data_IF_355903825791
#
_entry.id   IF_355903825791
#
_cell.length_a   1.000
_cell.length_b   1.000
_cell.length_c   1.000
_cell.angle_alpha   90.00
_cell.angle_beta   90.00
_cell.angle_gamma   90.00
#
_symmetry.space_group_name_H-M   'P 1'
#
loop_
_entity.id
_entity.type
_entity.pdbx_description
1 polymer ?
#
# COMPACT_ATOMS: atom_id res chain seq x y z
N UNK A 1 5.00 -32.53 7.33
CA UNK A 1 5.43 -31.23 6.83
C UNK A 1 5.41 -30.27 7.95
N UNK A 2 7.07 -29.55 7.93
CA UNK A 2 6.90 -28.27 9.05
C UNK A 2 6.53 -27.26 7.97
N UNK A 3 5.47 -27.01 9.32
CA UNK A 3 4.34 -25.52 8.21
C UNK A 3 5.37 -23.91 9.13
N UNK A 4 5.81 -24.04 8.09
CA UNK A 4 6.36 -22.00 8.15
C UNK A 4 5.33 -21.52 8.85
N UNK A 5 5.41 -20.85 9.75
CA UNK A 5 4.31 -20.65 10.70
C UNK A 5 3.69 -19.19 9.45
N UNK A 6 2.54 -19.38 9.25
CA UNK A 6 1.55 -18.22 8.49
C UNK A 6 2.23 -16.66 8.59
N UNK A 7 1.94 -16.42 9.81
CA UNK A 7 1.89 -15.51 9.98
C UNK A 7 3.57 -14.50 9.68
N UNK A 8 4.27 -15.71 9.90
CA UNK A 8 5.60 -14.96 9.64
C UNK A 8 5.86 -14.85 7.82
N UNK A 9 5.09 -15.66 7.32
CA UNK A 9 5.08 -15.48 5.35
C UNK A 9 4.59 -14.29 5.61
N UNK A 10 3.56 -14.10 5.80
CA UNK A 10 2.42 -12.28 5.97
C UNK A 10 3.59 -11.26 5.78
N UNK A 11 4.02 -11.35 7.67
CA UNK A 11 5.21 -9.94 7.95
C UNK A 11 6.65 -10.29 6.68
N UNK A 12 6.97 -11.18 6.19
CA UNK A 12 7.55 -11.14 5.04
C UNK A 12 7.29 -10.46 3.91
N UNK A 13 6.09 -11.43 3.20
CA UNK A 13 5.10 -10.66 2.36
C UNK A 13 4.73 -9.01 2.71
N UNK A 14 4.65 -8.61 3.38
CA UNK A 14 4.84 -7.18 3.81
C UNK A 14 6.10 -6.21 3.30
N UNK A 15 6.93 -6.91 3.40
CA UNK A 15 8.66 -6.60 3.05
C UNK A 15 8.94 -6.44 1.50
N UNK A 16 8.93 -5.08 0.72
CA UNK A 16 9.38 -4.97 -0.48
C UNK A 16 10.79 -5.36 -0.62
N UNK A 17 11.52 -6.95 -1.36
CA UNK A 17 12.31 -7.04 -1.26
C UNK A 17 13.32 -6.79 -2.99
N UNK A 18 14.10 -7.19 -2.97
CA UNK A 18 14.77 -6.95 -4.67
C UNK A 18 14.69 -7.95 -5.04
N UNK A 19 14.25 -9.09 -4.97
CA UNK A 19 13.61 -9.88 -5.80
C UNK A 19 12.49 -10.71 -4.93
N UNK A 20 11.51 -11.61 -5.59
CA UNK A 20 10.24 -12.30 -5.58
C UNK A 20 10.86 -13.75 -4.22
N UNK A 21 10.43 -13.62 -3.12
CA UNK A 21 10.09 -14.38 -2.01
C UNK A 21 9.43 -16.01 -2.75
N UNK A 22 9.78 -16.63 -3.04
CA UNK A 22 8.87 -17.93 -3.57
C UNK A 22 9.24 -19.32 -2.52
N UNK A 23 10.75 -19.53 -2.06
CA UNK A 23 10.75 -20.48 -1.21
C UNK A 23 11.40 -19.74 -0.42
N UNK A 24 10.84 -19.65 1.21
CA UNK A 24 11.60 -18.74 2.45
C UNK A 24 12.96 -19.39 2.88
N UNK A 25 12.97 -20.95 2.76
CA UNK A 25 13.84 -21.59 3.18
C UNK A 25 15.21 -21.95 2.25
N UNK A 26 14.97 -21.72 0.51
CA UNK A 26 15.90 -21.67 -0.15
C UNK A 26 16.35 -20.20 -0.52
N UNK A 27 15.19 -19.02 -0.28
CA UNK A 27 16.07 -17.86 -0.93
C UNK A 27 16.31 -17.02 0.11
N UNK A 28 16.39 -17.45 1.70
CA UNK A 28 17.08 -16.93 2.92
C UNK A 28 18.54 -17.66 3.08
N UNK A 29 18.68 -18.70 2.72
CA UNK A 29 19.94 -19.49 2.64
C UNK A 29 21.49 -18.95 2.28
N UNK A 30 21.26 -18.10 1.83
CA UNK A 30 22.58 -17.25 1.09
C UNK A 30 22.44 -15.95 2.16
N UNK A 31 21.96 -15.47 2.78
CA UNK A 31 22.11 -14.59 3.78
C UNK A 31 21.15 -13.16 2.99
N UNK A 32 21.60 -13.30 1.66
CA UNK A 32 21.02 -11.58 1.40
C UNK A 32 19.83 -11.18 1.23
N UNK A 33 18.59 -11.85 1.60
CA UNK A 33 17.17 -11.53 1.92
C UNK A 33 17.34 -11.18 3.26
N UNK A 34 18.04 -11.91 4.34
CA UNK A 34 18.30 -11.51 5.62
C UNK A 34 18.82 -10.25 5.70
N UNK A 35 20.20 -10.12 5.27
CA UNK A 35 20.76 -8.64 5.02
C UNK A 35 19.56 -7.43 4.63
N UNK A 36 18.65 -7.93 3.79
CA UNK A 36 17.83 -6.64 3.05
C UNK A 36 16.74 -6.30 4.39
N UNK A 37 16.27 -7.43 5.05
CA UNK A 37 15.66 -7.42 6.14
C UNK A 37 16.32 -6.43 7.03
N UNK A 38 17.77 -6.67 7.57
CA UNK A 38 18.26 -6.03 8.33
C UNK A 38 19.10 -4.26 7.72
N UNK A 39 18.95 -4.31 6.57
CA UNK A 39 19.07 -3.19 6.24
C UNK A 39 18.01 -2.07 6.30
N UNK A 40 16.77 -2.56 6.36
CA UNK A 40 15.79 -1.74 5.90
C UNK A 40 15.33 -1.39 7.70
N UNK A 41 16.21 -1.81 8.52
CA UNK A 41 15.75 -1.62 9.98
C UNK A 41 16.67 -0.98 10.52
N UNK A 42 18.36 -1.68 10.36
CA UNK A 42 19.51 -0.97 10.68
C UNK A 42 20.45 -0.56 9.79
N UNK A 43 19.72 0.30 8.87
CA UNK A 43 20.86 0.89 7.47
C UNK A 43 22.49 1.32 7.30
N UNK A 44 22.24 1.37 9.10
CA UNK A 44 24.36 1.73 9.23
C UNK A 44 24.92 0.52 9.62
N UNK A 45 24.12 -0.45 10.12
CA UNK A 45 25.00 -1.79 10.44
C UNK A 45 25.43 -2.68 8.87
N UNK A 46 24.40 -2.54 7.85
CA UNK A 46 24.44 -3.23 6.63
C UNK A 46 24.84 -2.87 5.45
N UNK A 47 25.98 -3.35 4.53
CA UNK A 47 26.19 -3.20 3.62
C UNK A 47 26.12 -4.08 2.74
N UNK A 48 24.48 -3.93 2.05
CA UNK A 48 24.32 -5.12 0.90
C UNK A 48 26.08 -5.19 0.01
N UNK A 49 26.18 -4.60 -0.44
CA UNK A 49 27.52 -5.08 -1.31
C UNK A 49 28.71 -6.14 -0.95
N UNK A 50 28.42 -6.45 0.23
CA UNK A 50 28.98 -7.65 1.04
C UNK A 50 28.65 -8.75 1.36
N UNK A 51 27.15 -9.10 0.71
CA UNK A 51 26.25 -9.96 0.69
C UNK A 51 25.56 -10.51 -0.92
N UNK A 52 26.39 -11.23 -1.64
CA UNK A 52 26.63 -11.88 -2.58
C UNK A 52 25.63 -12.96 -2.93
N UNK A 53 24.59 -12.94 -3.37
CA UNK A 53 23.73 -14.34 -3.85
C UNK A 53 24.75 -15.42 -4.23
N UNK A 54 24.70 -16.59 -3.67
CA UNK A 54 25.47 -17.83 -4.17
C UNK A 54 24.67 -18.89 -3.95
N UNK A 55 25.33 -20.21 -4.43
CA UNK A 55 24.48 -21.61 -4.42
C UNK A 55 25.65 -22.14 -3.38
N UNK A 56 26.78 -21.93 -3.65
CA UNK A 56 27.71 -23.14 -2.69
C UNK A 56 27.36 -22.53 -1.33
N UNK A 57 27.38 -23.73 -0.38
CA UNK A 57 27.13 -24.06 0.81
C UNK A 57 28.53 -23.68 1.81
N UNK A 58 29.34 -23.19 0.84
CA UNK A 58 30.54 -23.13 1.75
C UNK A 58 30.98 -21.23 1.80
N UNK A 59 30.33 -20.66 0.17
CA UNK A 59 30.02 -19.42 0.46
C UNK A 59 28.59 -18.88 1.03
N UNK A 60 27.95 -19.72 1.09
CA UNK A 60 27.03 -19.49 1.85
C UNK A 60 27.20 -19.23 3.35
N UNK A 61 27.84 -20.06 3.92
CA UNK A 61 28.38 -19.76 5.52
C UNK A 61 29.17 -18.71 5.34
N UNK A 62 30.30 -18.49 4.54
CA UNK A 62 30.61 -17.24 4.44
C UNK A 62 29.62 -15.61 4.72
N UNK A 63 28.78 -15.30 3.73
CA UNK A 63 27.45 -14.24 4.01
C UNK A 63 27.19 -14.69 5.59
N UNK A 64 26.85 -15.90 5.92
CA UNK A 64 26.11 -16.02 7.35
C UNK A 64 27.14 -15.43 8.11
N UNK A 65 28.77 -16.39 8.32
CA UNK A 65 29.85 -15.44 9.46
C UNK A 65 29.78 -13.79 9.41
N UNK A 66 29.87 -13.04 8.06
CA UNK A 66 30.33 -11.97 7.88
C UNK A 66 28.76 -11.09 8.40
N UNK A 67 27.50 -11.57 8.06
CA UNK A 67 26.35 -11.06 8.79
C UNK A 67 26.67 -11.00 10.16
N UNK A 68 26.68 -12.24 10.89
CA UNK A 68 26.72 -12.51 12.16
C UNK A 68 27.60 -11.52 12.67
N UNK A 69 28.88 -11.42 12.11
CA UNK A 69 30.37 -10.72 12.38
C UNK A 69 29.59 -8.88 12.59
N UNK A 70 29.41 -8.65 11.74
CA UNK A 70 28.89 -6.87 11.22
C UNK A 70 27.68 -6.61 11.78
N UNK A 71 26.67 -7.37 11.74
CA UNK A 71 25.34 -7.12 12.40
C UNK A 71 25.05 -7.73 13.74
N UNK A 72 24.50 -9.19 13.35
CA UNK A 72 23.86 -9.83 14.24
C UNK A 72 24.72 -9.93 15.57
N UNK A 73 25.71 -9.83 15.91
CA UNK A 73 26.78 -9.62 17.39
C UNK A 73 25.83 -8.27 17.91
N UNK A 74 25.76 -7.01 17.15
CA UNK A 74 25.27 -5.99 18.00
C UNK A 74 23.67 -5.95 18.04
N UNK A 75 23.22 -6.82 17.60
CA UNK A 75 21.75 -7.00 17.91
C UNK A 75 21.47 -8.06 18.80
N UNK A 76 22.92 -8.68 19.54
CA UNK A 76 22.68 -9.47 20.63
C UNK A 76 22.06 -10.72 19.71
N UNK A 77 22.14 -11.06 18.65
CA UNK A 77 21.41 -12.29 17.62
C UNK A 77 22.89 -13.10 17.53
N UNK A 78 23.75 -13.42 18.21
CA UNK A 78 25.22 -13.89 17.89
C UNK A 78 24.78 -15.43 17.77
N UNK A 79 24.91 -16.05 16.49
CA UNK A 79 25.26 -17.60 15.99
C UNK A 79 26.44 -18.07 15.90
N UNK A 80 26.18 -19.41 16.20
CA UNK A 80 26.78 -20.59 16.71
C UNK A 80 27.04 -21.02 15.20
N UNK A 81 28.45 -21.69 14.89
CA UNK A 81 28.87 -22.56 13.50
C UNK A 81 27.89 -23.36 13.38
N UNK A 82 27.51 -23.82 14.24
CA UNK A 82 26.23 -24.94 13.84
C UNK A 82 25.16 -24.91 13.49
N UNK A 83 24.18 -23.54 13.93
CA UNK A 83 23.51 -22.55 13.44
C UNK A 83 24.02 -21.65 12.05
N UNK A 84 24.93 -21.57 11.87
CA UNK A 84 25.53 -20.54 10.47
C UNK A 84 25.55 -21.99 9.43
N UNK A 85 26.13 -23.36 9.98
CA UNK A 85 25.87 -24.53 9.05
C UNK A 85 24.40 -25.11 8.86
N UNK A 86 23.77 -24.59 9.30
CA UNK A 86 22.08 -25.17 9.58
C UNK A 86 21.50 -24.39 8.47
N UNK A 87 21.41 -22.70 8.79
CA UNK A 87 20.78 -21.74 8.17
C UNK A 87 21.56 -21.32 6.47
N UNK A 88 23.20 -22.26 6.25
CA UNK A 88 23.51 -22.22 4.80
C UNK A 88 23.07 -23.35 4.15
N UNK A 89 22.83 -24.54 4.98
CA UNK A 89 22.38 -25.77 4.50
C UNK A 89 20.60 -25.54 4.14
N UNK A 90 19.84 -24.86 4.35
CA UNK A 90 18.68 -24.27 4.12
C UNK A 90 17.45 -25.26 5.06
N UNK A 91 18.24 -25.00 6.19
CA UNK A 91 17.22 -26.23 7.27
C UNK A 91 16.18 -25.22 7.55
N UNK A 92 15.18 -25.69 7.23
CA UNK A 92 13.52 -24.91 7.55
C UNK A 92 13.54 -24.56 8.98
N UNK A 93 14.08 -25.32 10.24
CA UNK A 93 13.74 -25.21 11.20
C UNK A 93 14.80 -23.86 11.75
N UNK A 94 15.78 -23.74 11.48
CA UNK A 94 16.68 -22.78 11.71
C UNK A 94 16.52 -21.56 11.28
N UNK A 95 16.29 -21.63 9.90
CA UNK A 95 15.58 -20.37 9.20
C UNK A 95 14.52 -19.71 9.92
N UNK A 96 13.04 -20.67 10.04
CA UNK A 96 11.97 -19.67 10.67
C UNK A 96 12.94 -19.66 11.94
N UNK A 97 13.34 -20.03 13.01
CA UNK A 97 13.41 -19.45 14.70
C UNK A 97 14.80 -17.78 14.23
N UNK A 98 15.60 -18.18 13.22
CA UNK A 98 16.04 -16.97 13.38
C UNK A 98 14.91 -15.67 12.60
N UNK A 99 14.38 -16.00 11.62
CA UNK A 99 13.35 -15.00 11.11
C UNK A 99 12.63 -14.44 12.61
N UNK A 100 11.56 -15.60 13.11
CA UNK A 100 11.23 -15.38 14.10
C UNK A 100 11.69 -14.19 15.00
N UNK A 101 13.31 -14.26 15.79
CA UNK A 101 13.93 -13.54 16.89
C UNK A 101 14.13 -12.02 15.69
N UNK A 102 14.57 -12.22 14.55
CA UNK A 102 14.50 -10.78 13.94
C UNK A 102 13.37 -10.01 13.79
N UNK A 103 12.14 -10.74 13.50
CA UNK A 103 10.67 -9.97 13.59
C UNK A 103 10.60 -9.55 14.78
N UNK A 104 10.81 -10.02 15.70
CA UNK A 104 10.76 -9.86 17.44
C UNK A 104 11.95 -8.53 17.87
N UNK A 105 13.03 -8.44 17.44
CA UNK A 105 13.76 -7.63 18.03
C UNK A 105 13.42 -6.09 16.97
N UNK A 106 13.37 -6.73 15.65
CA UNK A 106 12.76 -5.51 14.97
C UNK A 106 11.66 -4.85 15.44
N UNK A 107 10.45 -5.28 15.98
CA UNK A 107 9.53 -4.70 16.24
C UNK A 107 9.56 -3.90 17.73
N UNK A 108 10.46 -4.67 18.73
CA UNK A 108 10.78 -3.99 19.69
C UNK A 108 11.55 -2.52 19.59
N UNK A 109 12.59 -2.96 18.31
CA UNK A 109 13.55 -1.66 18.07
C UNK A 109 12.60 -0.29 17.66
N UNK A 110 11.35 -0.92 16.62
CA UNK A 110 10.99 0.21 16.48
C UNK A 110 9.77 1.18 17.54
N UNK A 111 9.30 -0.03 18.11
CA UNK A 111 8.51 0.90 19.12
C UNK A 111 9.35 1.44 20.55
N UNK A 112 10.92 1.16 20.52
CA UNK A 112 11.89 1.67 21.56
C UNK A 112 12.53 2.56 20.69
N UNK A 113 12.39 3.10 19.30
CA UNK A 113 12.60 4.42 18.79
C UNK A 113 11.71 5.16 18.68
N UNK A 114 10.29 5.09 19.01
CA UNK A 114 9.43 5.68 19.18
C UNK A 114 9.04 6.28 20.50
N UNK A 115 9.96 5.35 21.99
CA UNK A 115 9.81 5.36 23.19
C UNK A 115 10.78 6.75 23.39
N UNK A 116 11.76 6.79 22.64
CA UNK A 116 13.03 7.96 22.76
C UNK A 116 13.00 9.05 22.06
N UNK A 117 12.17 9.35 21.33
CA UNK A 117 11.03 10.00 20.69
C UNK A 117 10.53 11.35 21.31
N UNK A 118 9.94 10.18 22.43
CA UNK A 118 9.31 11.23 23.63
C UNK A 118 9.69 11.80 24.63
N UNK A 119 11.26 11.58 25.02
CA UNK A 119 11.66 11.93 26.02
C UNK A 119 12.74 12.78 25.77
N UNK A 120 12.88 13.48 24.65
CA UNK A 120 13.98 14.36 23.94
C UNK A 120 13.69 15.82 24.00
N UNK A 121 12.34 15.78 24.62
CA UNK A 121 11.27 17.08 24.53
C UNK A 121 11.30 18.03 26.33
N UNK A 122 11.74 17.76 27.33
CA UNK A 122 11.44 18.06 28.40
C UNK A 122 12.90 18.24 28.91
N UNK A 123 13.39 19.52 28.65
CA UNK A 123 14.09 19.82 29.64
C UNK A 123 15.51 19.40 30.70
N UNK A 124 16.61 20.57 30.36
CA UNK A 124 17.91 20.85 30.53
C UNK A 124 18.59 19.50 31.94
N UNK A 125 20.05 19.92 32.12
CA UNK A 125 21.15 19.71 32.73
C UNK A 125 21.61 18.51 33.51
N UNK A 126 22.60 18.82 32.53
CA UNK A 126 24.04 18.01 33.72
C UNK A 126 24.50 16.25 33.55
N UNK A 127 25.00 15.69 32.52
CA UNK A 127 26.20 14.71 33.34
C UNK A 127 26.89 13.78 31.98
N UNK A 128 27.93 14.33 31.60
CA UNK A 128 28.86 13.90 30.83
C UNK A 128 28.99 12.20 31.19
N UNK A 129 29.29 11.22 29.81
CA UNK A 129 30.50 10.63 29.75
C UNK A 129 31.24 10.40 27.68
N UNK A 130 32.27 10.61 27.98
CA UNK A 130 32.71 10.99 26.89
C UNK A 130 33.44 9.85 26.44
N UNK A 131 33.67 8.92 25.20
CA UNK A 131 34.50 8.39 24.23
C UNK A 131 34.00 8.43 22.97
N UNK A 132 34.80 9.47 22.26
CA UNK A 132 35.06 9.66 20.80
C UNK A 132 34.73 7.84 19.54
N UNK A 133 34.18 8.31 18.57
CA UNK A 133 34.61 9.50 17.54
C UNK A 133 33.73 9.87 16.40
N UNK A 134 33.77 10.47 15.74
CA UNK A 134 32.64 10.75 14.92
C UNK A 134 32.69 12.17 14.37
N UNK A 135 33.98 12.51 13.16
CA UNK A 135 33.85 12.81 12.19
C UNK A 135 33.62 12.22 11.55
N UNK A 136 32.56 12.00 10.13
CA UNK A 136 32.20 13.45 9.53
C UNK A 136 30.79 13.21 8.70
N UNK A 137 29.91 13.87 8.31
CA UNK A 137 28.62 14.27 8.06
C UNK A 137 27.70 13.74 8.52
N UNK A 138 26.99 15.24 8.99
CA UNK A 138 25.66 15.05 9.81
C UNK A 138 24.49 15.16 9.04
N UNK A 139 24.87 15.94 7.23
CA UNK A 139 23.82 16.49 6.32
C UNK A 139 23.23 15.17 5.73
N UNK A 140 24.09 13.86 5.19
CA UNK A 140 23.70 12.89 4.58
C UNK A 140 23.06 11.99 5.64
N UNK A 141 23.12 11.89 7.33
CA UNK A 141 22.55 11.02 7.88
C UNK A 141 21.10 11.64 8.09
N UNK A 142 20.58 12.94 7.62
CA UNK A 142 19.13 13.84 7.92
C UNK A 142 18.92 13.62 6.80
N UNK A 143 19.05 13.71 5.62
CA UNK A 143 18.36 13.54 4.23
C UNK A 143 18.14 11.96 4.26
N UNK A 144 18.93 11.01 4.59
CA UNK A 144 18.63 9.64 4.21
C UNK A 144 17.72 9.21 5.01
N UNK A 145 17.73 9.71 6.26
CA UNK A 145 16.34 9.26 7.18
C UNK A 145 15.15 10.29 6.66
N UNK A 146 14.97 11.34 6.56
CA UNK A 146 13.64 11.72 6.07
C UNK A 146 13.38 11.25 4.27
N UNK A 147 14.48 10.72 3.60
CA UNK A 147 14.19 9.93 2.27
C UNK A 147 12.86 8.66 2.79
N UNK A 148 13.44 7.67 3.89
CA UNK A 148 13.09 6.97 4.63
C UNK A 148 11.16 7.05 5.08
N UNK A 149 11.46 8.18 5.77
CA UNK A 149 9.82 8.53 6.49
C UNK A 149 8.77 9.23 5.09
N UNK A 150 9.37 9.99 4.34
CA UNK A 150 8.90 10.14 2.91
C UNK A 150 8.34 8.62 2.15
N UNK A 151 9.24 8.06 1.91
CA UNK A 151 8.95 6.97 1.35
C UNK A 151 7.73 6.03 2.03
N UNK A 152 8.19 6.37 3.59
CA UNK A 152 6.32 5.58 4.77
C UNK A 152 5.35 6.21 4.13
N UNK A 153 5.44 7.51 4.01
CA UNK A 153 4.41 8.27 4.20
C UNK A 153 3.56 8.46 2.15
N UNK A 154 4.27 8.20 1.51
CA UNK A 154 4.16 8.30 0.12
C UNK A 154 3.31 6.58 -0.01
N UNK A 155 3.66 5.53 0.71
CA UNK A 155 3.34 4.54 0.80
C UNK A 155 1.69 4.25 1.51
N UNK A 156 1.73 4.71 2.70
CA UNK A 156 0.16 4.97 3.47
C UNK A 156 -0.40 5.98 2.32
N UNK A 157 -0.12 7.10 1.85
CA UNK A 157 -0.63 8.13 0.58
C UNK A 157 -1.49 6.98 -0.70
N UNK A 158 -0.35 6.23 -1.31
CA UNK A 158 -1.20 5.25 -2.01
C UNK A 158 -1.96 4.34 -1.86
N UNK A 159 -1.80 3.78 -0.50
CA UNK A 159 -3.13 2.99 0.12
C UNK A 159 -4.34 3.59 0.22
N UNK A 160 -4.46 5.12 0.21
CA UNK A 160 -5.44 5.89 0.45
C UNK A 160 -5.89 6.40 -0.54
N UNK A 161 -5.38 6.48 -1.54
CA UNK A 161 -5.32 6.96 -3.48
C UNK A 161 -6.29 5.74 -3.35
N UNK A 162 -6.12 4.27 -3.59
CA UNK A 162 -6.21 3.03 -4.08
C UNK A 162 -7.74 2.89 -3.38
N UNK A 163 -7.83 3.19 -2.77
CA UNK A 163 -9.59 3.04 -1.27
C UNK A 163 -10.07 4.08 -2.02
N UNK A 164 -9.39 5.45 -2.32
CA UNK A 164 -10.78 6.74 -2.75
C UNK A 164 -11.08 6.34 -4.33
N UNK A 165 -9.97 5.87 -4.92
CA UNK A 165 -10.54 5.21 -6.62
C UNK A 165 -11.59 4.35 -6.67
N UNK A 166 -10.83 3.27 -5.98
CA UNK A 166 -12.22 1.97 -5.52
C UNK A 166 -13.20 2.67 -5.23
N UNK A 167 -13.28 3.74 -4.42
CA UNK A 167 -14.98 4.79 -4.20
C UNK A 167 -15.34 5.26 -4.97
N UNK A 168 -14.59 5.93 -5.90
CA UNK A 168 -15.21 6.85 -7.04
C UNK A 168 -15.58 5.70 -7.85
N UNK A 169 -14.81 4.71 -8.53
CA UNK A 169 -15.62 3.44 -9.16
C UNK A 169 -17.11 3.20 -8.95
N UNK A 170 -16.94 2.60 -7.46
CA UNK A 170 -18.14 2.32 -7.10
C UNK A 170 -19.37 3.20 -6.59
N UNK A 171 -18.92 4.83 -6.84
CA UNK A 171 -19.97 5.66 -6.52
C UNK A 171 -20.41 5.91 -7.58
N UNK A 172 -19.53 5.99 -9.44
CA UNK A 172 -19.82 6.10 -10.21
C UNK A 172 -20.56 4.75 -11.03
N UNK A 173 -20.62 3.98 -10.71
CA UNK A 173 -21.60 2.84 -10.78
C UNK A 173 -22.68 2.92 -10.67
N UNK A 174 -22.62 2.53 -9.09
CA UNK A 174 -24.19 3.45 -8.28
C UNK A 174 -24.93 4.80 -9.01
N UNK A 175 -24.48 5.57 -9.38
CA UNK A 175 -24.75 6.66 -10.18
C UNK A 175 -25.51 6.59 -11.58
N UNK A 176 -24.40 5.53 -12.21
CA UNK A 176 -25.16 5.36 -13.72
C UNK A 176 -26.50 4.33 -13.61
N UNK A 177 -26.87 3.67 -12.28
CA UNK A 177 -27.82 2.20 -12.60
C UNK A 177 -28.89 3.64 -12.09
N UNK A 178 -28.47 4.35 -11.13
CA UNK A 178 -29.55 5.50 -10.65
C UNK A 178 -30.12 6.41 -11.51
N UNK A 179 -29.35 7.16 -12.74
CA UNK A 179 -29.83 7.60 -14.17
C UNK A 179 -30.37 7.09 -14.86
N UNK A 180 -30.57 5.60 -15.40
CA UNK A 180 -31.11 4.44 -15.81
C UNK A 180 -32.85 4.98 -15.97
N UNK A 181 -33.44 4.60 -14.21
CA UNK A 181 -35.06 5.03 -14.12
C UNK A 181 -34.78 6.30 -14.49
N UNK A 182 -33.76 7.89 -14.33
CA UNK A 182 -34.49 9.12 -13.90
C UNK A 182 -34.37 9.24 -15.40
N UNK A 183 -33.31 9.03 -16.27
CA UNK A 183 -33.53 9.37 -18.22
C UNK A 183 -34.77 8.55 -18.39
N UNK A 184 -35.32 7.49 -18.45
CA UNK A 184 -36.74 6.77 -18.63
C UNK A 184 -37.80 7.63 -18.37
N UNK A 185 -37.97 8.26 -16.99
CA UNK A 185 -38.86 8.81 -16.84
C UNK A 185 -38.84 10.24 -17.07
N UNK A 186 -37.83 11.10 -17.55
CA UNK A 186 -37.69 12.05 -18.48
C UNK A 186 -38.25 11.74 -19.69
N UNK A 187 -37.64 10.83 -20.13
CA UNK A 187 -38.29 10.72 -21.41
C UNK A 187 -39.62 10.05 -21.96
N UNK A 188 -40.18 9.91 -20.61
CA UNK A 188 -42.26 9.46 -21.04
C UNK A 188 -42.42 10.87 -20.59
N UNK A 189 -42.31 11.94 -19.77
CA UNK A 189 -42.48 12.80 -19.50
C UNK A 189 -42.67 13.82 -20.98
N UNK A 190 -41.46 14.07 -21.57
CA UNK A 190 -41.19 15.03 -22.53
C UNK A 190 -42.30 13.81 -23.99
N UNK A 191 -42.09 12.82 -23.70
CA UNK A 191 -43.04 12.24 -24.63
C UNK A 191 -44.63 12.34 -24.25
N UNK A 192 -44.87 12.33 -23.01
CA UNK A 192 -46.43 12.99 -22.77
C UNK A 192 -46.33 14.29 -22.95
N UNK A 193 -45.89 15.47 -23.08
CA UNK A 193 -45.80 16.65 -22.91
C UNK A 193 -46.09 16.80 -24.45
N UNK A 194 -45.20 16.00 -25.22
CA UNK A 194 -45.85 16.12 -27.08
C UNK A 194 -47.39 15.70 -27.28
N UNK A 195 -47.25 14.02 -26.76
CA UNK A 195 -48.86 14.05 -26.68
C UNK A 195 -49.92 15.39 -26.61
N UNK A 196 -49.67 16.12 -25.52
CA UNK A 196 -50.70 16.51 -24.49
C UNK A 196 -50.56 18.06 -25.60
N UNK A 197 -49.48 18.68 -26.30
CA UNK A 197 -49.31 19.58 -27.07
C UNK A 197 -49.96 19.07 -28.52
N UNK A 198 -49.83 18.24 -29.08
CA UNK A 198 -50.43 17.62 -29.92
C UNK A 198 -51.74 17.66 -30.18
N UNK A 199 -52.66 16.98 -28.89
CA UNK A 199 -53.51 17.21 -28.61
C UNK A 199 -54.45 18.65 -28.34
N UNK A 200 -53.85 19.34 -28.07
CA UNK A 200 -54.19 21.31 -27.92
C UNK A 200 -54.60 21.58 -29.04
N UNK A 201 -53.35 21.25 -29.63
CA UNK A 201 -53.10 21.55 -31.42
C UNK A 201 -54.41 21.55 -32.19
N UNK A 202 -54.99 19.99 -32.04
CA UNK A 202 -56.15 19.45 -32.79
C UNK A 202 -57.40 19.90 -32.21
N UNK A 203 -57.30 20.15 -31.14
CA UNK A 203 -58.24 20.94 -30.66
C UNK A 203 -58.74 22.26 -30.90
N UNK A 204 -57.76 22.85 -31.11
CA UNK A 204 -57.50 24.03 -31.57
C UNK A 204 -57.94 24.34 -33.34
N UNK A 205 -57.55 23.36 -33.96
CA UNK A 205 -57.97 23.54 -35.39
C UNK A 205 -59.18 23.28 -35.45
N UNK A 206 -59.83 21.64 -35.03
CA UNK A 206 -61.22 21.63 -34.82
C UNK A 206 -61.92 22.69 -33.94
N UNK A 207 -61.68 23.94 -33.04
CA UNK A 207 -62.48 25.34 -32.77
C UNK A 207 -62.71 26.24 -34.04
N UNK A 208 -61.47 25.98 -34.47
CA UNK A 208 -61.17 26.85 -35.79
C UNK A 208 -62.32 26.63 -36.79
N UNK A 209 -61.81 25.18 -36.91
CA UNK A 209 -62.72 24.90 -38.01
C UNK A 209 -64.46 24.51 -37.87
N UNK A 210 -64.53 24.32 -36.62
CA UNK A 210 -66.01 24.71 -36.53
C UNK A 210 -66.59 25.96 -36.33
N UNK A 211 -65.83 26.92 -35.96
CA UNK A 211 -65.99 28.62 -36.33
C UNK A 211 -66.07 28.86 -37.60
N UNK A 212 -65.32 28.58 -38.79
CA UNK A 212 -65.51 28.81 -40.14
C UNK A 212 -66.35 27.97 -40.82
N UNK A 213 -67.12 26.87 -40.10
CA UNK A 213 -68.27 26.21 -40.73
C UNK A 213 -69.73 26.74 -40.00
N UNK A 214 -69.99 27.46 -39.55
CA UNK A 214 -70.86 28.36 -38.56
C UNK A 214 -71.03 29.77 -39.46
N UNK A 215 -70.51 30.61 -40.42
CA UNK A 215 -69.99 31.62 -40.52
C UNK A 215 -70.55 31.64 -42.19
N UNK A 216 -71.10 30.35 -42.54
CA UNK A 216 -71.22 30.16 -44.01
C UNK A 216 -72.68 29.37 -43.95
N UNK A 217 -73.60 29.65 -43.07
CA UNK A 217 -74.46 29.27 -43.32
C UNK A 217 -75.54 29.93 -42.80
N UNK A 218 -75.96 31.44 -42.72
CA UNK A 218 -76.77 32.69 -43.04
C UNK A 218 -76.55 33.64 -43.68
N UNK A 219 -76.91 33.14 -45.63
CA UNK A 219 -77.01 33.97 -46.52
C UNK A 219 -77.79 33.40 -47.56
N UNK A 220 -78.80 32.73 -47.27
CA UNK A 220 -79.95 33.12 -48.09
C UNK A 220 -81.48 32.74 -47.54
N UNK A 221 -82.22 33.99 -48.26
CA UNK A 221 -83.76 34.12 -48.37
C UNK A 221 -84.43 34.83 -46.82
N UNK A 222 -85.45 35.90 -46.91
CA UNK A 222 -86.20 36.58 -47.78
C UNK A 222 -86.46 37.69 -47.07
N UNK A 223 -86.49 38.24 -48.49
CA UNK A 223 -87.53 39.48 -48.93
C UNK A 223 -88.05 39.68 -50.21
#
# INVERSE_FOLDING_TARGET
MTQINRELVEWIGRISFSRPVRNVTRDFSDAVLAAEILKLYYPRHVELHNYIPVNSISTKKENWRMLNRKVLVKLDMKLNEDEITQLASGSNNAIEKLLARLQVKVLKNSLTTHKLKFKENIEDDVLVDVTVDRTENVNDKSVQRTIYELNQELCKKEEIINSLEHKIVHLKNSIKFTDLPVSSLTAQILQNDVKIKQSTKSRSINSVRTKSRLHSFHETKVA
#
